data_IF_864952165640
#
_entry.id   IF_864952165640
#
_cell.length_a   1.000
_cell.length_b   1.000
_cell.length_c   1.000
_cell.angle_alpha   90.00
_cell.angle_beta   90.00
_cell.angle_gamma   90.00
#
_symmetry.space_group_name_H-M   'P 1'
#
loop_
_entity.id
_entity.type
_entity.pdbx_description
1 polymer ?
#
# COMPACT_ATOMS: atom_id res chain seq x y z
N UNK A 1 41.18 -69.12 -24.95
CA UNK A 1 40.89 -70.37 -24.42
C UNK A 1 41.05 -70.05 -23.03
N UNK A 2 39.88 -70.21 -22.38
CA UNK A 2 39.31 -70.80 -21.34
C UNK A 2 40.26 -71.37 -19.81
N UNK A 3 39.79 -71.04 -18.83
CA UNK A 3 38.49 -71.08 -18.00
C UNK A 3 39.44 -70.12 -16.85
N UNK A 4 38.80 -69.63 -15.55
CA UNK A 4 37.48 -69.71 -15.31
C UNK A 4 37.31 -70.20 -13.27
N UNK A 5 37.01 -69.30 -12.91
CA UNK A 5 36.35 -68.99 -11.57
C UNK A 5 37.76 -69.57 -10.14
N UNK A 6 37.75 -69.17 -9.08
CA UNK A 6 36.94 -69.15 -8.07
C UNK A 6 36.27 -67.82 -6.82
N UNK A 7 35.46 -67.34 -6.32
CA UNK A 7 35.40 -66.62 -5.81
C UNK A 7 35.22 -66.53 -4.46
N UNK A 8 35.81 -65.75 -3.76
CA UNK A 8 35.59 -66.04 -2.32
C UNK A 8 35.08 -64.34 -1.92
N UNK A 9 33.64 -64.20 -1.77
CA UNK A 9 32.77 -63.30 -1.03
C UNK A 9 33.48 -63.13 0.57
N UNK A 10 33.72 -61.97 0.27
CA UNK A 10 34.08 -61.39 1.81
C UNK A 10 34.74 -60.23 1.63
N UNK A 11 33.86 -58.95 1.69
CA UNK A 11 34.23 -57.69 1.95
C UNK A 11 33.47 -56.26 1.38
N UNK A 12 32.38 -57.11 0.86
CA UNK A 12 30.92 -55.78 0.66
C UNK A 12 30.39 -55.69 2.57
N UNK A 13 29.98 -54.38 2.29
CA UNK A 13 29.98 -53.63 3.68
C UNK A 13 30.65 -53.65 5.29
N UNK A 14 31.78 -52.22 5.12
CA UNK A 14 32.03 -51.52 6.11
C UNK A 14 32.25 -49.92 5.59
N UNK A 15 31.66 -49.53 4.69
CA UNK A 15 31.91 -48.01 4.30
C UNK A 15 31.07 -47.17 6.14
N UNK A 16 32.24 -46.77 6.59
CA UNK A 16 32.41 -45.48 7.81
C UNK A 16 31.51 -44.87 7.13
N UNK A 17 30.49 -44.87 7.27
CA UNK A 17 29.57 -43.72 7.91
C UNK A 17 30.22 -42.35 8.83
N UNK A 18 30.56 -41.45 8.18
CA UNK A 18 31.22 -40.66 9.08
C UNK A 18 30.02 -39.75 9.76
N UNK A 19 29.42 -39.93 10.78
CA UNK A 19 28.66 -39.64 11.60
C UNK A 19 28.78 -37.97 11.94
N UNK A 20 28.46 -37.44 11.57
CA UNK A 20 27.72 -35.59 12.20
C UNK A 20 28.25 -35.32 12.83
N UNK A 21 29.60 -35.14 13.31
CA UNK A 21 30.49 -34.29 14.46
C UNK A 21 31.29 -33.73 13.84
N UNK A 22 31.54 -33.45 13.00
CA UNK A 22 32.35 -32.04 11.97
C UNK A 22 31.74 -31.30 11.33
N UNK A 23 30.81 -29.99 11.71
CA UNK A 23 31.74 -29.24 12.16
C UNK A 23 30.89 -28.02 13.04
N UNK A 24 31.00 -28.43 14.52
CA UNK A 24 30.53 -27.27 15.29
C UNK A 24 31.50 -25.90 15.01
N UNK A 25 30.88 -25.19 13.80
CA UNK A 25 31.29 -23.81 14.34
C UNK A 25 30.58 -23.07 15.19
N UNK A 26 31.26 -22.42 16.04
CA UNK A 26 30.31 -21.58 17.35
C UNK A 26 29.82 -20.73 16.24
N UNK A 27 28.61 -20.62 15.69
CA UNK A 27 27.79 -19.34 15.26
C UNK A 27 28.16 -18.14 16.31
N UNK A 28 28.97 -17.21 16.06
CA UNK A 28 28.87 -15.97 16.68
C UNK A 28 26.95 -15.36 16.42
N UNK A 29 26.65 -14.81 17.88
CA UNK A 29 25.18 -13.91 18.34
C UNK A 29 25.06 -13.40 16.75
N UNK A 30 25.89 -12.55 16.59
CA UNK A 30 25.23 -11.55 15.21
C UNK A 30 25.36 -13.12 13.55
N UNK A 31 26.38 -14.25 13.38
CA UNK A 31 25.59 -14.78 12.41
C UNK A 31 24.30 -15.65 12.81
N UNK A 32 24.06 -15.90 14.16
CA UNK A 32 22.82 -16.60 14.43
C UNK A 32 21.32 -15.49 14.32
N UNK A 33 21.61 -14.92 14.48
CA UNK A 33 20.97 -12.83 14.66
C UNK A 33 20.56 -12.81 13.11
N UNK A 34 21.66 -13.08 11.82
CA UNK A 34 21.80 -12.53 10.82
C UNK A 34 20.70 -13.97 9.86
N UNK A 35 21.17 -15.06 10.52
CA UNK A 35 20.05 -16.13 9.56
C UNK A 35 18.66 -16.72 10.47
N UNK A 36 18.65 -15.81 11.51
CA UNK A 36 17.25 -15.51 11.96
C UNK A 36 16.20 -14.63 11.62
N UNK A 37 17.26 -13.64 11.41
CA UNK A 37 16.78 -12.07 11.04
C UNK A 37 16.37 -11.49 9.70
N UNK A 38 17.16 -12.61 9.18
CA UNK A 38 17.10 -12.23 7.98
C UNK A 38 17.83 -13.79 6.82
N UNK A 39 16.54 -14.54 6.76
CA UNK A 39 16.17 -15.87 5.86
C UNK A 39 17.27 -15.34 4.54
N UNK A 40 17.97 -15.11 4.02
CA UNK A 40 18.53 -15.02 2.58
C UNK A 40 17.48 -16.26 2.12
N UNK A 41 15.88 -15.69 1.57
CA UNK A 41 15.02 -15.79 0.79
C UNK A 41 16.13 -16.69 -0.19
N UNK A 42 15.75 -17.87 -0.42
CA UNK A 42 16.34 -18.55 -1.87
C UNK A 42 16.11 -17.86 -2.66
N UNK A 43 16.28 -17.13 -3.34
CA UNK A 43 15.83 -16.69 -4.77
C UNK A 43 14.66 -17.73 -5.61
N UNK A 44 14.10 -17.48 -5.25
CA UNK A 44 12.59 -18.22 -5.88
C UNK A 44 12.61 -17.77 -7.31
N UNK A 45 13.18 -18.37 -7.94
CA UNK A 45 13.41 -17.78 -9.54
C UNK A 45 12.22 -17.50 -10.24
N UNK A 46 11.69 -16.57 -9.92
CA UNK A 46 10.11 -16.21 -11.27
C UNK A 46 9.34 -17.50 -11.64
N UNK A 47 9.07 -18.19 -10.62
CA UNK A 47 8.33 -19.15 -11.17
C UNK A 47 6.78 -19.19 -10.72
N UNK A 48 6.27 -18.39 -9.42
CA UNK A 48 4.90 -18.56 -8.87
C UNK A 48 4.61 -17.46 -9.93
N UNK A 49 5.24 -15.90 -10.10
CA UNK A 49 4.66 -14.73 -11.31
C UNK A 49 3.53 -15.82 -12.64
N UNK A 50 4.90 -16.57 -12.56
CA UNK A 50 4.18 -17.38 -14.76
C UNK A 50 3.17 -18.72 -13.67
N UNK A 51 2.94 -19.06 -12.81
CA UNK A 51 1.93 -19.93 -12.36
C UNK A 51 0.91 -18.84 -11.65
N UNK A 52 0.46 -18.16 -10.92
CA UNK A 52 -0.12 -17.21 -10.78
C UNK A 52 -0.71 -15.64 -11.22
N UNK A 53 0.02 -15.39 -12.16
CA UNK A 53 -0.11 -14.38 -12.87
C UNK A 53 0.38 -12.85 -11.87
N UNK A 54 -0.15 -11.90 -12.92
CA UNK A 54 0.21 -10.11 -12.25
C UNK A 54 -0.69 -10.12 -11.49
N UNK A 55 -0.94 -9.61 -10.05
CA UNK A 55 -2.62 -9.00 -9.61
C UNK A 55 -2.37 -7.30 -9.24
N UNK A 56 -1.03 -7.02 -9.95
CA UNK A 56 -0.77 -5.48 -9.41
C UNK A 56 -2.43 -5.12 -10.73
N UNK A 57 -2.39 -5.13 -11.94
CA UNK A 57 -3.42 -4.85 -12.57
C UNK A 57 -4.74 -4.64 -11.90
N UNK A 58 -4.99 -5.65 -11.33
CA UNK A 58 -6.43 -5.94 -10.44
C UNK A 58 -6.51 -4.95 -9.68
N UNK A 59 -5.31 -4.59 -8.56
CA UNK A 59 -5.26 -3.56 -7.63
C UNK A 59 -5.51 -2.61 -8.59
N UNK A 60 -4.91 -2.14 -9.61
CA UNK A 60 -4.86 -0.78 -9.51
C UNK A 60 -5.74 -0.72 -10.66
N UNK A 61 -7.17 -1.28 -11.01
CA UNK A 61 -8.15 -0.83 -11.18
C UNK A 61 -8.97 -0.88 -10.33
N UNK A 62 -8.93 -1.57 -8.99
CA UNK A 62 -9.80 -1.30 -7.84
C UNK A 62 -9.96 0.11 -7.65
N UNK A 63 -8.39 0.41 -7.60
CA UNK A 63 -8.07 1.84 -7.18
C UNK A 63 -8.94 2.86 -8.06
N UNK A 64 -8.68 2.46 -9.33
CA UNK A 64 -8.73 3.70 -10.14
C UNK A 64 -10.46 3.74 -10.37
N UNK A 65 -11.43 2.63 -10.31
CA UNK A 65 -12.43 2.60 -10.36
C UNK A 65 -12.88 3.25 -9.03
N UNK A 66 -12.56 3.32 -7.88
CA UNK A 66 -13.10 4.47 -6.87
C UNK A 66 -12.61 5.43 -6.84
N UNK A 67 -11.16 6.19 -6.94
CA UNK A 67 -10.77 6.98 -6.67
C UNK A 67 -11.36 8.13 -8.11
N UNK A 68 -10.82 7.63 -9.19
CA UNK A 68 -11.17 8.66 -10.17
C UNK A 68 -12.75 9.20 -10.23
N UNK A 69 -13.67 8.67 -10.14
CA UNK A 69 -14.61 8.78 -9.90
C UNK A 69 -14.84 10.01 -8.40
N UNK A 70 -14.05 9.52 -7.23
CA UNK A 70 -14.59 10.16 -6.35
C UNK A 70 -13.96 11.52 -6.34
N UNK A 71 -12.71 11.62 -7.13
CA UNK A 71 -12.07 13.22 -7.27
C UNK A 71 -13.16 13.72 -8.29
N UNK A 72 -14.09 13.74 -9.53
CA UNK A 72 -14.76 14.46 -10.13
C UNK A 72 -15.81 15.16 -9.16
N UNK A 73 -16.35 13.99 -7.95
CA UNK A 73 -16.99 14.21 -7.06
C UNK A 73 -17.08 15.30 -6.20
N UNK A 74 -15.59 15.83 -5.49
CA UNK A 74 -15.05 15.95 -4.74
C UNK A 74 -15.19 17.67 -5.37
N UNK A 75 -14.57 17.74 -6.60
CA UNK A 75 -14.66 19.07 -7.54
C UNK A 75 -16.02 19.16 -7.99
N UNK A 76 -17.12 18.63 -7.83
CA UNK A 76 -18.50 18.95 -7.99
C UNK A 76 -18.83 19.13 -9.46
N UNK A 77 -18.09 18.31 -9.99
CA UNK A 77 -18.42 18.11 -11.69
C UNK A 77 -19.67 17.56 -12.00
N UNK A 78 -20.38 18.31 -13.04
CA UNK A 78 -21.71 18.10 -13.78
C UNK A 78 -23.02 18.25 -12.11
N UNK A 79 -22.29 18.90 -11.10
CA UNK A 79 -23.40 18.96 -9.80
C UNK A 79 -23.45 18.20 -9.08
N UNK A 80 -22.01 17.21 -8.34
CA UNK A 80 -22.01 16.43 -8.24
C UNK A 80 -21.73 16.40 -6.78
N UNK A 81 -22.12 16.13 -5.51
CA UNK A 81 -22.18 16.31 -4.23
C UNK A 81 -22.98 15.47 -2.85
N UNK A 82 -23.38 15.86 -2.58
CA UNK A 82 -24.53 15.05 -1.18
C UNK A 82 -23.46 13.93 -0.67
N UNK A 83 -22.30 14.51 0.15
CA UNK A 83 -21.65 13.83 1.09
C UNK A 83 -21.05 12.35 0.02
N UNK A 84 -21.10 12.38 -1.37
CA UNK A 84 -20.25 10.73 -1.78
C UNK A 84 -21.32 10.01 -1.42
N UNK A 85 -22.62 10.11 -0.85
CA UNK A 85 -23.33 8.65 -0.77
C UNK A 85 -23.66 7.96 -1.43
N UNK A 86 -23.66 7.66 -2.88
CA UNK A 86 -24.06 7.27 -3.86
C UNK A 86 -22.35 6.48 -4.75
N UNK A 87 -21.38 6.94 -4.06
CA UNK A 87 -20.37 6.27 -4.61
C UNK A 87 -19.95 5.38 -3.34
N UNK A 88 -20.68 5.26 -2.47
CA UNK A 88 -20.29 4.24 -1.16
C UNK A 88 -19.70 2.88 -1.75
N UNK A 89 -20.44 1.85 -2.63
CA UNK A 89 -20.32 0.94 -3.08
C UNK A 89 -18.83 0.45 -3.76
N UNK A 90 -18.82 1.71 -4.53
CA UNK A 90 -17.80 1.79 -5.61
C UNK A 90 -16.46 1.63 -4.38
N UNK A 91 -16.09 2.73 -2.99
CA UNK A 91 -15.29 3.00 -3.07
C UNK A 91 -15.32 1.32 -1.82
N UNK A 92 -15.81 0.50 -1.46
CA UNK A 92 -16.00 -0.38 -0.63
C UNK A 92 -15.60 -1.85 -1.53
N UNK A 93 -15.83 -1.62 -2.99
CA UNK A 93 -15.81 -2.91 -3.54
C UNK A 93 -14.89 -2.89 -4.37
N UNK A 94 -14.66 -1.76 -5.38
CA UNK A 94 -13.49 -1.52 -5.68
C UNK A 94 -12.01 -0.70 -5.21
N UNK A 95 -12.66 0.01 -4.62
CA UNK A 95 -11.25 0.83 -3.91
C UNK A 95 -10.95 -0.37 -2.52
N UNK A 96 -11.77 -0.59 -1.81
CA UNK A 96 -11.50 -1.93 -1.14
C UNK A 96 -11.36 -3.31 -1.28
N UNK A 97 -12.06 -4.04 -1.39
CA UNK A 97 -12.07 -5.01 -1.81
C UNK A 97 -10.82 -6.16 -2.97
N UNK A 98 -11.46 -5.34 -4.16
CA UNK A 98 -10.43 -5.81 -5.23
C UNK A 98 -9.11 -5.42 -4.86
N UNK A 99 -8.51 -4.36 -4.49
CA UNK A 99 -7.33 -3.62 -3.80
C UNK A 99 -6.52 -4.61 -2.98
N UNK A 100 -7.37 -5.27 -1.91
CA UNK A 100 -7.30 -6.09 -0.87
C UNK A 100 -6.89 -7.25 -1.21
N UNK A 101 -8.16 -7.95 -2.46
CA UNK A 101 -7.72 -8.91 -2.57
C UNK A 101 -5.90 -9.17 -3.73
N UNK A 102 -5.74 -8.09 -4.42
CA UNK A 102 -4.64 -7.74 -5.52
C UNK A 102 -3.84 -7.50 -4.08
N UNK A 103 -3.65 -7.24 -2.95
CA UNK A 103 -2.87 -7.03 -2.30
C UNK A 103 -2.47 -8.13 -1.71
N UNK A 104 -3.33 -9.30 -1.15
CA UNK A 104 -3.29 -10.97 -1.13
C UNK A 104 -2.14 -12.09 -2.23
N UNK A 105 -2.42 -11.58 -3.56
CA UNK A 105 -2.01 -11.63 -4.71
C UNK A 105 -0.23 -11.35 -5.01
N UNK A 106 -0.29 -10.07 -4.01
CA UNK A 106 1.09 -9.49 -3.97
C UNK A 106 1.88 -9.95 -3.32
N UNK A 107 1.59 -9.92 -2.09
CA UNK A 107 1.90 -10.84 -1.16
C UNK A 107 1.82 -13.02 -1.42
N UNK A 108 1.26 -12.88 -2.37
CA UNK A 108 1.75 -14.57 -2.41
C UNK A 108 2.99 -14.78 -3.41
N UNK A 109 3.25 -13.82 -3.96
CA UNK A 109 4.09 -13.94 -5.34
C UNK A 109 5.26 -13.02 -4.45
N UNK A 110 5.66 -12.73 -3.24
CA UNK A 110 6.51 -12.25 -2.75
C UNK A 110 6.93 -10.81 -2.83
N UNK A 111 6.01 -10.03 -3.49
CA UNK A 111 5.91 -8.61 -3.68
C UNK A 111 5.24 -7.51 -2.39
N UNK A 112 6.81 -7.76 -1.53
CA UNK A 112 6.04 -7.01 -0.31
C UNK A 112 5.59 -5.23 -0.24
N UNK A 113 6.32 -4.96 -1.75
CA UNK A 113 6.19 -3.33 -1.39
C UNK A 113 4.76 -2.97 -1.75
N UNK A 114 4.62 -3.70 -3.03
CA UNK A 114 3.33 -3.45 -3.87
C UNK A 114 1.87 -3.61 -2.57
N UNK A 115 2.45 -5.16 -2.42
CA UNK A 115 1.75 -5.30 -1.29
C UNK A 115 1.06 -4.75 -0.03
N UNK A 116 1.99 -4.08 0.70
CA UNK A 116 1.83 -2.75 1.66
C UNK A 116 1.23 -1.64 1.11
N UNK A 117 1.35 -1.45 -0.02
CA UNK A 117 0.37 -0.10 -0.49
C UNK A 117 -0.73 -1.00 -0.83
N UNK A 118 -1.38 -2.08 -1.35
CA UNK A 118 -2.56 -1.89 -2.11
C UNK A 118 -3.31 -2.14 -0.68
N UNK A 119 -2.54 -3.54 0.28
CA UNK A 119 -3.48 -2.63 1.87
C UNK A 119 -4.15 -1.94 2.09
N UNK A 120 -2.96 -1.12 2.76
CA UNK A 120 -3.03 0.55 3.05
C UNK A 120 -3.78 1.34 2.76
N UNK A 121 -3.99 1.19 1.41
CA UNK A 121 -5.16 2.18 0.33
C UNK A 121 -6.42 1.09 0.22
N UNK A 122 -6.74 0.02 0.09
CA UNK A 122 -7.41 -0.60 0.03
C UNK A 122 -8.46 -0.57 1.13
N UNK A 123 -7.47 -0.82 2.37
CA UNK A 123 -8.49 -0.69 3.71
C UNK A 123 -8.75 1.05 3.66
N UNK A 124 -7.89 2.11 3.42
CA UNK A 124 -8.89 3.17 3.30
C UNK A 124 -9.67 3.49 2.77
N UNK A 125 -9.86 2.87 1.49
CA UNK A 125 -11.46 2.82 0.85
C UNK A 125 -12.65 2.14 1.47
N UNK A 126 -12.18 1.01 2.07
CA UNK A 126 -13.06 0.40 3.38
C UNK A 126 -14.03 1.37 3.97
N UNK A 127 -12.79 2.01 4.98
CA UNK A 127 -13.00 2.64 5.99
C UNK A 127 -13.57 4.31 5.45
N UNK A 128 -13.43 4.76 4.07
CA UNK A 128 -13.96 5.69 4.00
C UNK A 128 -15.56 5.60 3.72
N UNK A 129 -15.84 4.31 2.69
CA UNK A 129 -17.12 3.71 2.48
C UNK A 129 -17.99 3.62 3.80
N UNK A 130 -17.41 3.30 4.91
CA UNK A 130 -17.79 2.46 6.11
C UNK A 130 -18.24 4.07 6.98
N UNK A 131 -17.44 4.60 6.65
CA UNK A 131 -18.21 6.15 6.91
C UNK A 131 -19.02 6.66 6.80
N UNK A 132 -19.22 6.44 5.52
CA UNK A 132 -20.64 7.39 5.02
C UNK A 132 -21.78 6.41 5.16
N UNK A 133 -21.71 5.30 5.82
CA UNK A 133 -22.79 4.71 5.99
C UNK A 133 -23.44 5.26 7.34
N UNK A 134 -24.55 4.75 7.44
CA UNK A 134 -25.71 4.98 8.56
C UNK A 134 -25.28 3.81 9.94
N UNK A 135 -25.25 2.62 9.07
CA UNK A 135 -24.65 1.27 9.43
C UNK A 135 -23.98 0.93 10.77
N UNK A 136 -23.00 1.75 10.46
CA UNK A 136 -21.53 2.29 11.51
C UNK A 136 -22.00 2.85 12.57
N UNK A 137 -22.91 3.92 12.69
CA UNK A 137 -23.14 4.40 13.62
C UNK A 137 -22.29 5.86 14.18
N UNK A 138 -21.17 5.87 12.83
CA UNK A 138 -19.86 6.83 13.07
C UNK A 138 -20.69 8.10 13.58
N UNK A 139 -21.85 8.43 13.07
CA UNK A 139 -21.93 9.93 13.14
C UNK A 139 -23.05 10.08 14.01
N UNK A 140 -23.90 8.85 14.60
CA UNK A 140 -24.61 9.31 15.63
C UNK A 140 -24.24 9.31 16.91
N UNK A 141 -23.12 9.36 17.35
CA UNK A 141 -22.54 9.55 18.66
C UNK A 141 -22.00 10.78 18.66
N UNK A 142 -22.06 11.73 17.97
CA UNK A 142 -21.84 13.23 17.69
C UNK A 142 -23.20 13.75 18.05
N UNK A 143 -24.05 13.46 17.52
CA UNK A 143 -25.30 13.88 17.41
C UNK A 143 -26.22 14.19 18.83
N UNK A 144 -26.54 15.27 19.49
CA UNK A 144 -27.90 15.65 20.44
C UNK A 144 -29.09 14.73 20.51
N UNK A 145 -29.33 14.71 18.95
CA UNK A 145 -30.40 13.85 18.81
C UNK A 145 -30.49 12.49 18.34
N UNK A 146 -29.18 11.70 18.38
CA UNK A 146 -28.92 10.46 17.84
C UNK A 146 -29.19 10.20 16.42
N UNK A 147 -29.15 11.52 15.27
CA UNK A 147 -29.30 11.71 14.34
C UNK A 147 -27.41 11.30 13.49
N UNK A 148 -27.94 10.32 12.40
CA UNK A 148 -26.41 10.40 12.22
C UNK A 148 -25.65 11.27 11.18
N UNK A 149 -26.60 12.00 10.30
CA UNK A 149 -26.38 12.62 9.68
C UNK A 149 -25.72 14.53 10.07
N UNK A 150 -26.58 14.53 11.21
CA UNK A 150 -26.54 15.85 11.82
C UNK A 150 -25.23 15.34 12.32
N UNK A 151 -24.72 14.41 13.24
CA UNK A 151 -23.60 13.97 13.77
C UNK A 151 -22.50 14.35 12.55
N UNK A 152 -22.23 13.81 11.53
CA UNK A 152 -21.26 13.74 10.46
C UNK A 152 -21.10 16.05 10.06
N UNK A 153 -22.29 16.48 10.34
CA UNK A 153 -21.70 17.85 10.35
C UNK A 153 -21.43 18.23 11.73
N UNK A 154 -21.30 17.68 12.61
CA UNK A 154 -20.46 18.27 14.12
C UNK A 154 -19.04 18.64 13.94
N UNK A 155 -18.68 19.70 14.25
CA UNK A 155 -16.92 20.12 14.12
C UNK A 155 -16.64 19.03 15.34
N UNK A 156 -17.00 18.27 16.06
CA UNK A 156 -16.58 17.47 16.66
C UNK A 156 -16.31 15.60 15.79
N UNK A 157 -17.51 15.95 15.33
CA UNK A 157 -17.02 14.40 13.80
C UNK A 157 -16.02 15.08 12.77
N UNK A 158 -16.06 16.01 12.43
CA UNK A 158 -14.98 16.66 11.43
C UNK A 158 -13.20 16.95 12.48
N UNK A 159 -13.99 17.12 13.52
CA UNK A 159 -12.85 17.63 14.35
C UNK A 159 -11.60 15.83 14.53
N UNK A 160 -12.79 15.23 14.82
CA UNK A 160 -12.36 13.62 14.75
C UNK A 160 -11.51 13.45 13.85
N UNK A 161 -12.19 13.79 12.43
CA UNK A 161 -11.25 13.50 10.84
C UNK A 161 -10.19 14.92 10.59
N UNK A 162 -10.31 15.57 11.77
CA UNK A 162 -9.08 16.71 11.14
C UNK A 162 -9.22 17.89 12.32
N UNK A 163 -8.38 18.00 12.90
CA UNK A 163 -7.52 19.24 13.85
C UNK A 163 -7.48 19.31 15.46
N UNK A 164 -6.49 19.89 15.81
CA UNK A 164 -6.33 20.13 16.97
C UNK A 164 -6.62 21.66 17.25
N UNK A 165 -7.14 22.66 17.65
CA UNK A 165 -6.92 23.64 18.51
C UNK A 165 -7.74 23.59 19.63
N UNK A 166 -7.30 23.41 20.97
CA UNK A 166 -7.21 24.37 22.28
C UNK A 166 -8.46 25.19 22.53
N UNK A 167 -8.54 24.59 24.05
CA UNK A 167 -9.31 25.18 25.14
C UNK A 167 -10.63 26.15 24.52
N UNK A 168 -11.55 25.43 25.38
CA UNK A 168 -12.22 25.06 26.35
C UNK A 168 -12.34 24.23 27.65
N UNK A 169 -11.04 23.69 28.12
CA UNK A 169 -11.78 22.55 28.91
C UNK A 169 -12.64 23.04 30.47
N UNK A 170 -13.57 22.56 30.52
CA UNK A 170 -13.94 21.78 31.76
C UNK A 170 -13.77 20.36 31.95
N UNK A 171 -13.05 19.94 32.70
CA UNK A 171 -12.66 18.56 33.57
C UNK A 171 -12.18 17.35 32.48
N UNK A 172 -11.06 17.25 32.61
CA UNK A 172 -10.41 15.12 32.37
C UNK A 172 -11.09 14.91 32.46
N UNK A 173 -10.90 14.22 30.76
CA UNK A 173 -10.70 12.76 30.96
C UNK A 173 -9.94 12.44 29.48
N UNK A 174 -8.36 11.94 29.85
CA UNK A 174 -7.50 11.55 28.54
C UNK A 174 -8.15 10.75 27.68
N UNK A 175 -8.69 10.50 26.78
CA UNK A 175 -9.26 9.99 25.68
C UNK A 175 -9.75 10.59 24.40
N UNK A 176 -10.12 12.22 23.98
CA UNK A 176 -10.28 12.08 22.74
C UNK A 176 -9.18 12.61 22.04
N UNK A 177 -8.06 12.52 21.22
CA UNK A 177 -7.27 12.79 20.48
C UNK A 177 -6.80 11.92 19.10
N UNK A 178 -7.52 11.58 18.08
CA UNK A 178 -7.37 10.62 17.48
C UNK A 178 -7.46 10.69 15.78
N UNK A 179 -8.62 11.35 15.24
CA UNK A 179 -9.19 10.99 13.72
C UNK A 179 -8.66 11.91 12.93
N UNK A 180 -7.79 12.78 12.66
CA UNK A 180 -7.41 14.28 11.99
C UNK A 180 -6.15 13.31 11.45
N UNK A 181 -5.56 12.73 12.70
CA UNK A 181 -4.87 11.79 12.54
C UNK A 181 -4.45 10.85 11.82
N UNK A 182 -5.60 10.23 10.95
CA UNK A 182 -6.10 9.27 9.75
C UNK A 182 -5.39 9.80 8.38
N UNK A 183 -5.99 11.05 8.17
CA UNK A 183 -5.24 11.55 6.79
C UNK A 183 -3.64 11.94 7.08
N UNK A 184 -3.55 12.04 8.11
CA UNK A 184 -1.44 12.91 8.41
C UNK A 184 -0.94 11.74 8.83
N UNK A 185 -1.46 10.27 9.42
CA UNK A 185 -1.27 9.21 9.14
C UNK A 185 -0.82 8.60 7.98
N UNK A 186 -1.69 8.74 7.07
CA UNK A 186 -1.83 8.71 5.81
C UNK A 186 -0.88 9.16 4.89
N UNK A 187 -0.55 10.50 5.52
CA UNK A 187 -0.31 11.65 4.54
C UNK A 187 1.65 11.05 4.95
N UNK A 188 2.03 10.81 5.86
CA UNK A 188 3.51 10.22 7.03
C UNK A 188 3.58 8.64 6.07
N UNK A 189 2.81 8.07 6.25
CA UNK A 189 3.17 6.83 5.41
C UNK A 189 2.98 6.69 3.94
N UNK A 190 2.37 7.78 3.58
CA UNK A 190 2.46 8.12 1.38
C UNK A 190 3.59 8.45 1.43
N UNK A 191 4.04 9.51 2.47
CA UNK A 191 5.71 9.72 2.37
C UNK A 191 6.37 8.78 2.32
N UNK A 192 6.28 7.67 3.54
CA UNK A 192 7.75 6.46 3.50
C UNK A 192 7.65 5.81 2.09
N UNK A 193 6.44 5.60 1.49
CA UNK A 193 6.32 4.70 0.12
C UNK A 193 6.47 5.62 -0.84
N UNK A 194 6.71 7.15 -0.32
CA UNK A 194 7.01 8.15 -1.56
C UNK A 194 8.66 8.03 -2.22
N UNK A 195 9.43 7.64 -0.53
CA UNK A 195 10.82 7.79 -0.90
C UNK A 195 10.70 6.04 -1.40
N UNK A 196 10.17 5.15 -0.89
CA UNK A 196 10.81 4.14 -1.61
C UNK A 196 10.57 3.92 -3.14
N UNK A 197 9.84 4.32 -3.04
CA UNK A 197 9.34 4.29 -5.31
C UNK A 197 10.37 4.96 -5.63
N UNK A 198 11.03 5.85 -5.20
CA UNK A 198 12.49 6.67 -5.90
C UNK A 198 12.78 5.38 -6.57
N UNK A 199 13.15 4.25 -7.17
CA UNK A 199 13.75 3.10 -7.46
C UNK A 199 12.74 2.28 -8.41
N UNK A 200 11.19 2.17 -8.28
CA UNK A 200 10.46 1.54 -8.99
C UNK A 200 10.36 2.01 -9.97
N UNK A 201 9.34 3.12 -10.21
CA UNK A 201 9.45 3.92 -11.76
C UNK A 201 8.69 5.15 -11.41
N UNK A 202 9.20 6.56 -12.67
CA UNK A 202 8.50 8.11 -12.63
C UNK A 202 6.70 7.92 -12.43
N UNK A 203 6.58 7.18 -13.17
CA UNK A 203 4.45 7.28 -12.91
C UNK A 203 4.48 6.86 -11.66
N UNK A 204 4.72 5.66 -10.50
CA UNK A 204 4.38 5.58 -9.41
C UNK A 204 5.00 6.52 -8.40
N UNK A 205 6.57 6.89 -8.55
CA UNK A 205 6.42 8.12 -7.73
C UNK A 205 5.84 9.15 -7.91
N UNK A 206 5.49 9.64 -8.87
CA UNK A 206 4.19 10.82 -9.79
C UNK A 206 3.38 10.47 -8.70
N UNK A 207 2.65 9.58 -8.90
CA UNK A 207 1.28 9.07 -8.03
C UNK A 207 1.22 9.31 -6.46
N UNK A 208 2.37 9.00 -6.10
CA UNK A 208 2.69 8.74 -4.67
C UNK A 208 2.77 10.14 -4.42
N UNK A 209 4.05 11.27 -4.76
CA UNK A 209 3.96 12.76 -4.86
C UNK A 209 2.80 13.49 -4.99
N UNK A 210 2.02 13.25 -5.76
CA UNK A 210 0.30 13.63 -5.92
C UNK A 210 -0.37 13.35 -4.47
N UNK A 211 -0.50 12.01 -4.52
CA UNK A 211 -1.24 11.18 -3.14
C UNK A 211 -1.11 12.34 -2.12
N UNK A 212 0.81 12.05 -1.56
CA UNK A 212 1.09 12.98 -0.37
C UNK A 212 0.28 14.27 -0.23
N UNK A 213 0.17 15.06 -1.16
CA UNK A 213 -0.33 16.65 -1.26
C UNK A 213 -2.16 16.45 -1.26
N UNK A 214 -2.59 15.23 -1.86
CA UNK A 214 -4.20 14.81 -1.53
C UNK A 214 -4.28 14.90 -0.22
N UNK A 215 -3.81 14.02 0.85
CA UNK A 215 -4.07 13.56 1.58
C UNK A 215 -3.70 14.74 2.52
N UNK A 216 -2.13 15.67 3.01
CA UNK A 216 -2.25 16.70 2.97
C UNK A 216 -3.40 18.02 3.11
N UNK A 217 -3.68 17.87 2.04
CA UNK A 217 -4.74 18.80 1.24
C UNK A 217 -6.52 18.47 2.23
N UNK A 218 -6.56 17.42 2.40
CA UNK A 218 -8.14 16.64 3.01
C UNK A 218 -7.76 16.90 4.41
N UNK A 219 -6.73 16.21 5.13
CA UNK A 219 -6.21 17.04 6.40
C UNK A 219 -6.41 18.34 6.52
N UNK A 220 -6.25 18.84 5.99
CA UNK A 220 -5.99 20.60 6.09
C UNK A 220 -7.66 21.30 5.71
N UNK A 221 -8.22 20.54 4.97
CA UNK A 221 -9.90 20.44 5.26
C UNK A 221 -10.31 20.50 6.13
N UNK A 222 -10.65 19.16 6.26
CA UNK A 222 -11.68 18.51 7.91
C UNK A 222 -10.62 19.34 9.05
N UNK A 223 -9.48 19.76 8.94
CA UNK A 223 -9.19 21.05 10.00
C UNK A 223 -9.28 22.29 9.44
N UNK A 224 -9.99 22.75 8.71
CA UNK A 224 -10.45 24.14 8.49
C UNK A 224 -12.47 23.84 9.00
N UNK A 225 -12.48 22.79 8.39
CA UNK A 225 -14.01 22.53 9.28
C UNK A 225 -13.86 22.95 10.78
N UNK A 226 -13.26 22.26 11.19
CA UNK A 226 -13.38 22.09 12.68
C UNK A 226 -13.27 23.40 13.45
N UNK A 227 -12.61 24.29 12.80
CA UNK A 227 -12.16 26.20 12.97
C UNK A 227 -13.48 26.33 12.87
N UNK A 228 -14.01 26.39 11.97
CA UNK A 228 -15.43 27.03 11.25
C UNK A 228 -15.04 27.60 10.69
N UNK A 229 -14.36 27.44 9.88
CA UNK A 229 -13.68 27.96 8.42
C UNK A 229 -13.91 27.32 6.89
N UNK A 230 -15.41 27.22 7.15
CA UNK A 230 -16.48 26.35 5.81
C UNK A 230 -15.72 26.95 4.44
N UNK A 231 -15.38 28.28 4.20
CA UNK A 231 -14.77 28.41 2.81
C UNK A 231 -13.53 27.80 2.51
N UNK A 232 -12.69 28.39 3.42
CA UNK A 232 -11.42 27.94 3.62
C UNK A 232 -11.47 25.88 3.31
N UNK A 233 -12.13 25.53 3.80
CA UNK A 233 -12.24 24.18 3.62
C UNK A 233 -13.10 23.40 2.56
N UNK A 234 -13.75 24.16 2.13
CA UNK A 234 -14.19 23.88 0.55
C UNK A 234 -13.13 24.35 -0.33
N UNK A 235 -12.64 24.83 -0.41
CA UNK A 235 -11.17 25.19 -1.66
C UNK A 235 -10.42 23.91 -1.03
N UNK A 236 -9.96 23.71 -0.17
CA UNK A 236 -9.22 22.98 0.04
C UNK A 236 -9.43 21.18 -0.11
N UNK A 237 -10.79 21.28 0.24
CA UNK A 237 -11.22 19.73 -0.64
C UNK A 237 -11.35 19.89 -1.99
N UNK A 238 -11.97 20.69 -2.55
CA UNK A 238 -11.76 21.07 -4.28
C UNK A 238 -10.08 20.97 -4.74
N UNK A 239 -9.13 21.89 -3.72
CA UNK A 239 -7.79 21.32 -4.08
C UNK A 239 -7.46 20.11 -3.94
N UNK A 240 -7.81 19.73 -3.17
CA UNK A 240 -7.72 17.82 -2.85
C UNK A 240 -8.21 17.12 -4.21
N UNK A 241 -9.02 17.56 -4.40
CA UNK A 241 -9.83 16.39 -5.08
C UNK A 241 -9.39 16.47 -6.39
N UNK A 242 -8.70 18.04 -7.06
CA UNK A 242 -8.14 17.70 -8.41
C UNK A 242 -6.66 17.07 -8.51
N UNK A 243 -6.01 17.38 -7.05
CA UNK A 243 -4.50 16.69 -7.13
C UNK A 243 -4.99 14.88 -6.85
N UNK A 244 -5.87 14.58 -6.31
CA UNK A 244 -6.57 13.26 -6.41
C UNK A 244 -7.12 13.07 -8.34
N UNK A 245 -7.69 13.75 -8.81
CA UNK A 245 -7.54 13.11 -10.17
C UNK A 245 -6.32 13.70 -10.62
N UNK A 246 -5.17 14.42 -10.89
CA UNK A 246 -4.45 14.04 -11.30
C UNK A 246 -3.09 13.04 -10.68
N UNK A 247 -2.79 12.89 -9.98
CA UNK A 247 -3.17 11.60 -9.59
C UNK A 247 -3.61 10.17 -10.07
N UNK A 248 -4.44 10.56 -10.45
CA UNK A 248 -4.65 9.14 -11.57
C UNK A 248 -4.40 8.37 -12.81
N UNK A 249 -4.05 9.62 -13.24
CA UNK A 249 -3.55 10.10 -14.41
C UNK A 249 -2.26 8.98 -14.87
N UNK A 250 -0.97 9.25 -13.77
CA UNK A 250 0.04 8.18 -14.02
C UNK A 250 -0.46 6.66 -13.63
N UNK A 251 -1.45 6.46 -12.42
CA UNK A 251 -2.06 5.37 -12.25
C UNK A 251 -2.71 4.45 -13.33
N UNK A 252 -3.39 5.05 -14.12
CA UNK A 252 -4.15 5.06 -15.53
C UNK A 252 -3.17 4.76 -16.60
N UNK A 253 -2.28 5.26 -16.40
CA UNK A 253 -0.96 5.33 -17.34
C UNK A 253 -0.61 3.68 -17.01
N UNK A 254 -0.40 3.19 -15.82
CA UNK A 254 0.50 2.35 -15.46
C UNK A 254 -0.42 0.90 -15.73
N UNK A 255 -1.89 1.28 -15.51
CA UNK A 255 -3.01 0.23 -15.78
C UNK A 255 -2.58 -0.17 -17.18
N UNK A 256 -3.00 0.23 -17.87
CA UNK A 256 -3.21 0.18 -19.22
C UNK A 256 -1.69 -0.20 -20.06
N UNK A 257 -0.51 -0.14 -19.47
CA UNK A 257 1.17 -0.53 -19.77
C UNK A 257 0.90 -2.15 -19.56
N UNK A 258 0.22 -2.67 -18.28
CA UNK A 258 0.46 -3.83 -17.45
C UNK A 258 -0.88 -4.59 -18.25
N UNK A 259 -1.94 -3.68 -18.85
CA UNK A 259 -2.90 -4.87 -19.54
C UNK A 259 -2.63 -4.94 -20.78
N UNK A 260 -1.80 -4.36 -21.68
CA UNK A 260 -1.13 -4.51 -22.73
C UNK A 260 -0.35 -5.38 -22.45
N UNK A 261 0.78 -5.35 -21.27
CA UNK A 261 1.77 -6.72 -21.47
C UNK A 261 0.97 -8.06 -20.99
N UNK A 262 -0.05 -8.08 -20.44
CA UNK A 262 -0.73 -8.98 -20.19
C UNK A 262 -1.31 -10.03 -21.29
N UNK A 263 -1.75 -9.23 -22.53
CA UNK A 263 -2.03 -9.67 -23.86
C UNK A 263 -0.94 -9.74 -24.60
N UNK A 264 0.12 -9.43 -24.76
CA UNK A 264 1.50 -9.90 -25.17
C UNK A 264 1.22 -8.84 -26.69
N UNK A 265 0.37 -7.27 -26.08
CA UNK A 265 0.56 -6.12 -26.83
C UNK A 265 1.66 -5.96 -27.79
N UNK A 266 1.99 -5.64 -28.94
CA UNK A 266 3.25 -5.46 -29.69
C UNK A 266 3.99 -3.94 -29.28
N UNK A 267 2.96 -3.26 -28.61
CA UNK A 267 3.37 -1.42 -28.06
C UNK A 267 3.98 -1.80 -26.71
N UNK A 268 4.72 -1.61 -26.02
CA UNK A 268 5.21 -1.56 -24.57
C UNK A 268 4.88 0.25 -24.65
N UNK A 269 4.83 0.64 -23.54
CA UNK A 269 4.88 1.97 -22.84
C UNK A 269 5.49 1.88 -21.95
N UNK A 270 5.84 3.37 -22.04
CA UNK A 270 7.55 3.63 -21.09
C UNK A 270 6.56 4.18 -19.84
N UNK A 271 6.62 3.40 -18.54
CA UNK A 271 6.45 4.14 -17.77
C UNK A 271 7.89 4.69 -16.55
N UNK A 272 8.97 4.77 -17.35
CA UNK A 272 10.37 5.33 -16.91
C UNK A 272 11.24 4.79 -15.53
N UNK A 273 11.49 3.51 -15.95
CA UNK A 273 12.49 3.15 -14.67
C UNK A 273 13.20 3.96 -14.27
N UNK A 274 13.62 3.86 -12.71
CA UNK A 274 14.14 4.87 -12.13
C UNK A 274 15.21 3.97 -11.20
N UNK A 275 15.19 2.61 -11.62
CA UNK A 275 16.76 1.52 -10.91
C UNK A 275 17.84 2.22 -10.88
N UNK A 276 17.88 2.13 -12.60
CA UNK A 276 19.09 2.97 -13.04
C UNK A 276 19.69 4.12 -12.33
N UNK A 277 18.81 5.38 -12.08
CA UNK A 277 19.06 6.44 -11.28
C UNK A 277 19.68 6.00 -9.76
N UNK A 278 18.94 5.04 -8.90
CA UNK A 278 19.04 4.61 -8.09
C UNK A 278 19.57 3.55 -7.94
N UNK A 279 20.62 2.62 -7.38
CA UNK A 279 21.26 1.31 -7.51
C UNK A 279 21.17 0.84 -6.65
N UNK A 280 20.97 -0.19 -6.81
CA UNK A 280 19.98 -1.28 -5.43
C UNK A 280 21.42 -1.56 -4.22
N UNK A 281 20.71 -1.83 -2.92
CA UNK A 281 22.16 -2.58 -2.22
C UNK A 281 22.71 -3.11 -2.64
N UNK A 282 22.32 -4.67 -3.01
CA UNK A 282 22.80 -6.06 -3.71
C UNK A 282 23.49 -5.42 -4.99
N UNK A 283 23.70 -4.60 -5.91
CA UNK A 283 24.01 -3.77 -6.46
C UNK A 283 25.88 -3.15 -5.96
N UNK A 284 25.12 -2.02 -5.32
CA UNK A 284 26.44 -1.52 -4.24
C UNK A 284 27.27 -2.60 -3.94
N UNK A 285 27.01 -3.49 -2.63
CA UNK A 285 27.61 -4.17 -2.41
C UNK A 285 28.35 -5.18 -3.67
N UNK A 286 27.84 -5.70 -4.63
CA UNK A 286 28.49 -6.42 -5.93
C UNK A 286 29.54 -5.44 -6.43
N UNK A 287 29.58 -4.28 -6.68
CA UNK A 287 30.44 -3.29 -7.09
C UNK A 287 31.36 -2.72 -6.20
N UNK A 288 30.88 -2.65 -4.94
CA UNK A 288 32.35 -2.85 -3.62
C UNK A 288 32.90 -3.88 -3.40
N UNK A 289 32.44 -5.37 -3.75
CA UNK A 289 33.32 -6.30 -3.91
C UNK A 289 33.96 -6.58 -5.34
N UNK A 290 33.87 -5.89 -5.87
CA UNK A 290 34.51 -5.88 -7.39
C UNK A 290 35.53 -4.26 -7.34
N UNK A 291 35.66 -3.32 -6.36
CA UNK A 291 36.78 -2.80 -6.32
C UNK A 291 37.84 -3.60 -5.98
N UNK A 292 39.11 -3.63 -6.48
CA UNK A 292 40.25 -4.49 -6.22
C UNK A 292 40.60 -3.13 -4.70
#
# INVERSE_FOLDING_TARGET
MSNGVINEKSDEHLRRIQTAESVFLPISREAFEKLYLNPKSPTVSGDLRKKLGNPTPISLLGFLLASTPNACIVMGWRGAGGNGAAIIPALIFFGGMVQIFGGIGEWIIGNTFSCALFFTYGTFWIVQGTTLMPFFATGTHYSSTGNFLEGQQTPMYNASMGSLHTIQCTHFAMADLLEAFYFVALTVITFIYLICSIRTNVCLFSALFLLNITFGLFAGAFFSISVGNLHLAEKLQIAGGAFNFALCIPIWWIFITQILEAVDFPISLPVGDLSTVVPGRSQRLRLKEAEP
#
